data_IF_747497734329
#
_entry.id   IF_747497734329
#
_cell.length_a   1.000
_cell.length_b   1.000
_cell.length_c   1.000
_cell.angle_alpha   90.00
_cell.angle_beta   90.00
_cell.angle_gamma   90.00
#
_symmetry.space_group_name_H-M   'P 1'
#
loop_
_entity.id
_entity.type
_entity.pdbx_description
1 polymer ?
#
# COMPACT_ATOMS: atom_id res chain seq x y z
N UNK A 1 -16.08 -5.26 -12.08
CA UNK A 1 -16.49 -5.37 -10.76
C UNK A 1 -16.26 -7.00 -10.52
N UNK A 2 -17.21 -7.71 -11.16
CA UNK A 2 -17.65 -9.16 -11.37
C UNK A 2 -15.97 -10.03 -10.97
N UNK A 3 -15.23 -9.56 -12.07
CA UNK A 3 -14.19 -10.35 -12.22
C UNK A 3 -13.59 -10.70 -10.90
N UNK A 4 -13.08 -9.06 -10.43
CA UNK A 4 -11.96 -8.76 -8.71
C UNK A 4 -12.25 -9.04 -8.22
N UNK A 5 -13.36 -8.94 -7.54
CA UNK A 5 -14.64 -8.96 -6.49
C UNK A 5 -14.12 -9.92 -5.45
N UNK A 6 -14.81 -11.51 -6.59
CA UNK A 6 -14.14 -12.86 -5.53
C UNK A 6 -12.69 -12.55 -5.05
N UNK A 7 -11.81 -12.24 -5.59
CA UNK A 7 -10.32 -12.33 -5.41
C UNK A 7 -10.00 -11.36 -4.25
N UNK A 8 -10.80 -9.91 -4.38
CA UNK A 8 -10.35 -9.06 -3.61
C UNK A 8 -11.52 -9.45 -1.79
N UNK A 9 -12.25 -9.72 -2.06
CA UNK A 9 -12.79 -10.37 -0.73
C UNK A 9 -12.76 -11.63 -0.16
N UNK A 10 -11.76 -12.78 -0.92
CA UNK A 10 -11.27 -13.92 -0.38
C UNK A 10 -9.58 -13.36 0.11
N UNK A 11 -9.33 -12.10 -0.24
CA UNK A 11 -8.22 -11.84 0.49
C UNK A 11 -8.48 -11.00 1.69
N UNK A 12 -9.39 -10.24 1.94
CA UNK A 12 -9.56 -9.74 3.10
C UNK A 12 -9.99 -11.00 3.98
N UNK A 13 -10.65 -12.13 3.90
CA UNK A 13 -11.20 -13.04 4.53
C UNK A 13 -10.16 -13.74 5.19
N UNK A 14 -9.01 -14.18 4.19
CA UNK A 14 -7.77 -15.06 4.75
C UNK A 14 -6.96 -14.05 5.58
N UNK A 15 -6.39 -12.27 5.19
CA UNK A 15 -6.09 -11.43 6.32
C UNK A 15 -7.03 -11.49 7.11
N UNK A 16 -8.20 -11.59 7.38
CA UNK A 16 -9.24 -11.43 9.32
C UNK A 16 -8.62 -12.34 9.47
N UNK A 17 -9.06 -13.93 9.23
CA UNK A 17 -8.61 -14.97 9.73
C UNK A 17 -7.09 -15.34 10.44
N UNK A 18 -6.24 -15.32 9.32
CA UNK A 18 -4.75 -15.23 9.52
C UNK A 18 -4.21 -13.97 10.06
N UNK A 19 -4.50 -13.17 10.05
CA UNK A 19 -3.37 -11.59 10.56
C UNK A 19 -2.02 -11.30 10.04
N UNK A 20 -2.39 -12.26 8.98
CA UNK A 20 -0.87 -12.18 8.37
C UNK A 20 -0.98 -11.56 6.77
N UNK A 21 0.11 -10.80 6.46
CA UNK A 21 0.34 -10.88 4.80
C UNK A 21 1.10 -11.63 4.34
N UNK A 22 -0.12 -11.66 2.95
CA UNK A 22 0.70 -12.21 1.94
C UNK A 22 2.21 -12.35 1.71
N UNK A 23 3.00 -13.30 1.28
CA UNK A 23 4.48 -12.50 1.01
C UNK A 23 4.14 -11.92 -0.83
N UNK A 24 5.06 -10.94 -0.68
CA UNK A 24 4.86 -9.77 -1.64
C UNK A 24 3.94 -8.76 -1.77
N UNK A 25 2.77 -8.96 -0.87
CA UNK A 25 1.84 -7.77 -0.98
C UNK A 25 2.14 -6.16 -1.00
N UNK A 26 3.07 -6.21 0.23
CA UNK A 26 4.12 -4.82 0.90
C UNK A 26 5.19 -4.77 -0.33
N UNK A 27 5.24 -5.60 -1.74
CA UNK A 27 6.61 -4.84 -2.61
C UNK A 27 5.98 -3.91 -2.78
N UNK A 28 6.89 -2.78 -3.26
CA UNK A 28 6.94 -1.71 -3.83
C UNK A 28 8.16 -1.06 -4.76
N UNK A 29 8.06 -0.47 -5.58
CA UNK A 29 8.77 -0.07 -6.35
C UNK A 29 9.17 1.41 -5.71
N UNK A 30 10.36 1.95 -5.90
CA UNK A 30 10.92 3.56 -5.29
C UNK A 30 10.57 4.07 -7.12
N UNK A 31 9.78 5.01 -7.26
CA UNK A 31 10.38 6.29 -8.38
C UNK A 31 10.76 7.17 -7.39
N UNK A 32 11.97 7.82 -7.97
CA UNK A 32 12.65 9.01 -8.34
C UNK A 32 12.24 9.99 -8.83
N UNK A 33 11.31 10.68 -8.12
CA UNK A 33 10.37 12.53 -8.69
C UNK A 33 11.83 13.59 -8.66
N UNK A 34 12.67 14.05 -9.81
CA UNK A 34 13.13 15.11 -9.46
C UNK A 34 12.32 16.37 -9.05
N UNK A 35 12.51 17.28 -8.29
CA UNK A 35 12.25 18.11 -7.64
C UNK A 35 12.69 19.81 -8.21
N UNK A 36 14.04 19.66 -9.03
CA UNK A 36 14.49 20.74 -9.67
C UNK A 36 14.81 20.06 -10.65
N UNK A 37 15.16 21.38 -11.69
CA UNK A 37 15.27 20.82 -13.63
C UNK A 37 16.59 19.68 -13.80
N UNK A 38 17.70 20.12 -13.02
CA UNK A 38 18.95 19.15 -13.51
C UNK A 38 19.31 18.56 -11.80
N UNK A 39 19.19 18.08 -11.67
CA UNK A 39 19.25 17.27 -10.25
C UNK A 39 20.46 16.74 -10.07
N UNK A 40 21.48 17.01 -9.27
CA UNK A 40 22.99 16.27 -8.86
C UNK A 40 23.06 15.54 -7.80
N UNK A 41 21.93 15.24 -6.52
CA UNK A 41 22.16 14.63 -5.85
C UNK A 41 20.95 13.99 -5.32
N UNK A 42 21.33 12.92 -4.41
CA UNK A 42 19.52 12.36 -3.74
C UNK A 42 18.85 13.00 -3.18
N UNK A 43 19.59 13.88 -2.58
CA UNK A 43 18.20 15.05 -2.26
C UNK A 43 17.24 15.86 -3.04
N UNK A 44 17.82 15.88 -4.31
CA UNK A 44 17.22 16.86 -5.20
C UNK A 44 15.80 15.45 -5.56
N UNK A 45 15.95 14.18 -5.34
CA UNK A 45 14.66 13.65 -5.74
C UNK A 45 13.82 13.22 -4.63
N UNK A 46 12.58 13.37 -4.79
CA UNK A 46 11.61 13.05 -3.55
C UNK A 46 10.86 11.32 -4.69
N UNK A 47 11.50 10.49 -3.41
CA UNK A 47 11.10 9.27 -3.73
C UNK A 47 9.41 9.04 -3.54
N UNK A 48 9.09 8.45 -4.36
CA UNK A 48 7.87 7.72 -4.35
C UNK A 48 7.56 6.17 -3.95
N UNK A 49 7.19 5.49 -3.18
CA UNK A 49 6.77 3.85 -3.39
C UNK A 49 5.57 3.91 -3.91
N UNK A 50 5.53 3.01 -5.20
CA UNK A 50 4.45 2.65 -5.80
C UNK A 50 4.02 0.83 -5.37
N UNK A 51 3.43 1.12 -4.26
CA UNK A 51 2.50 -0.01 -4.07
C UNK A 51 1.66 -0.09 -4.57
N UNK A 52 0.97 -1.97 -4.32
CA UNK A 52 -0.19 -1.93 -4.98
C UNK A 52 -1.41 -1.98 -4.09
N UNK A 53 -2.27 -1.27 -5.01
CA UNK A 53 -3.65 -1.13 -4.66
C UNK A 53 -4.53 -1.92 -3.08
N UNK A 54 -4.36 -3.12 -3.55
CA UNK A 54 -4.47 -4.16 -2.52
C UNK A 54 -4.10 -3.60 -0.98
N UNK A 55 -2.92 -3.57 -1.07
CA UNK A 55 -2.10 -3.20 0.29
C UNK A 55 -2.74 -1.71 0.73
N UNK A 56 -2.88 -0.68 -0.47
CA UNK A 56 -3.41 0.44 0.70
C UNK A 56 -4.61 0.02 0.71
N UNK A 57 -5.63 -0.24 0.50
CA UNK A 57 -6.90 -0.05 1.00
C UNK A 57 -7.24 -1.07 2.08
N UNK A 58 -6.17 -2.34 2.22
CA UNK A 58 -6.21 -2.63 3.57
C UNK A 58 -6.06 -1.82 4.37
N UNK A 59 -4.71 -1.23 3.94
CA UNK A 59 -4.21 -0.15 5.04
C UNK A 59 -5.49 0.63 5.72
N UNK A 60 -5.65 1.47 4.68
CA UNK A 60 -7.12 2.57 4.86
C UNK A 60 -7.99 1.86 5.99
N UNK A 61 -8.67 0.47 5.58
CA UNK A 61 -9.39 -0.14 6.60
C UNK A 61 -8.75 -0.27 7.95
N UNK A 62 -7.86 -0.73 8.26
CA UNK A 62 -7.19 -0.85 9.36
C UNK A 62 -6.80 0.33 10.29
N UNK A 63 -6.61 1.77 9.11
CA UNK A 63 -6.27 2.76 9.73
C UNK A 63 -7.76 3.59 10.57
N UNK A 64 -8.83 3.18 10.08
CA UNK A 64 -10.15 3.35 10.03
C UNK A 64 -10.49 2.91 11.60
N UNK A 65 -9.99 1.42 11.10
CA UNK A 65 -10.46 0.83 12.46
C UNK A 65 -9.75 0.93 14.31
N UNK A 66 -8.36 1.59 13.89
CA UNK A 66 -7.80 1.68 14.57
C UNK A 66 -7.80 3.49 15.27
N UNK A 67 -8.64 4.43 14.35
CA UNK A 67 -8.98 5.54 14.58
C UNK A 67 -9.88 5.75 15.68
N UNK A 68 -10.54 4.00 15.56
CA UNK A 68 -11.76 4.44 16.78
C UNK A 68 -11.61 4.15 18.28
N UNK A 69 -9.90 3.70 18.66
CA UNK A 69 -9.17 3.19 19.41
C UNK A 69 -8.34 4.19 20.04
N UNK A 70 -7.67 5.44 18.98
CA UNK A 70 -6.40 5.73 19.49
C UNK A 70 -7.32 7.57 19.93
N UNK A 71 -7.39 7.63 20.90
CA UNK A 71 -7.92 9.32 21.56
C UNK A 71 -7.00 10.11 20.69
#
# INVERSE_FOLDING_TARGET
WDVIKPNFLRFFDEFYVNGVFPRGLNASFIALIPKVMDPQVLNDYRPISLIGCTYKILAKVLTNRMKKVMH
#
